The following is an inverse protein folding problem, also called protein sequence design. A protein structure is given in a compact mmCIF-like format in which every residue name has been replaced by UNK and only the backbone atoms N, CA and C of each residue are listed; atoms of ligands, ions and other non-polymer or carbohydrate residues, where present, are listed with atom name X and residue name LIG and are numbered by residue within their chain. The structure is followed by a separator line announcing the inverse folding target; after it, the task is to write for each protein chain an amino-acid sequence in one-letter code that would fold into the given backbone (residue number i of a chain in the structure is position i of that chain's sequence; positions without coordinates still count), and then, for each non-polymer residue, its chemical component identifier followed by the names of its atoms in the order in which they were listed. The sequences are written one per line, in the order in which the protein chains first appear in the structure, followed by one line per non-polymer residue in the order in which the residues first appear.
data_IF_328670856127
#
_entry.id   IF_328670856127
#
_cell.length_a   1.000
_cell.length_b   1.000
_cell.length_c   1.000
_cell.angle_alpha   90.00
_cell.angle_beta   90.00
_cell.angle_gamma   90.00
#
_symmetry.space_group_name_H-M   'P 1'
#
loop_
_entity.id
_entity.type
_entity.pdbx_description
1 polymer ?
#
# COMPACT_ATOMS: atom_id res chain seq x y z
N UNK A 1 5.50 7.91 -38.05
CA UNK A 1 6.31 8.76 -37.10
C UNK A 1 5.21 9.99 -36.77
N UNK A 2 5.26 10.07 -35.72
CA UNK A 2 4.34 11.58 -35.38
C UNK A 2 5.34 12.71 -35.76
N UNK A 3 4.84 14.26 -35.26
CA UNK A 3 5.88 14.59 -35.50
C UNK A 3 7.25 15.17 -35.05
N UNK A 4 6.78 14.90 -33.65
CA UNK A 4 7.88 14.96 -32.29
C UNK A 4 9.25 13.92 -32.42
N UNK A 5 8.30 12.63 -32.78
CA UNK A 5 9.46 11.58 -32.83
C UNK A 5 10.04 12.03 -33.90
N UNK A 6 9.83 12.52 -35.43
CA UNK A 6 10.29 13.24 -36.63
C UNK A 6 11.07 13.84 -36.18
N UNK A 7 11.11 15.02 -35.45
CA UNK A 7 11.93 16.13 -34.62
C UNK A 7 13.25 15.19 -34.04
N UNK A 8 12.84 14.64 -33.11
CA UNK A 8 14.07 13.72 -32.49
C UNK A 8 14.67 13.06 -33.21
N UNK A 9 14.25 12.36 -34.24
CA UNK A 9 15.11 11.65 -35.00
C UNK A 9 15.83 12.60 -35.89
N UNK A 10 15.58 13.45 -36.50
CA UNK A 10 16.23 14.31 -37.26
C UNK A 10 17.39 15.20 -36.25
N UNK A 11 17.28 15.44 -35.06
CA UNK A 11 18.10 15.73 -34.11
C UNK A 11 19.83 14.65 -33.91
N UNK A 12 19.25 13.66 -33.58
CA UNK A 12 19.81 12.14 -33.16
C UNK A 12 20.47 12.29 -34.54
N UNK A 13 20.11 12.01 -35.81
CA UNK A 13 20.92 12.18 -36.66
C UNK A 13 22.11 13.04 -37.01
N UNK A 14 21.27 14.56 -37.01
CA UNK A 14 22.16 15.70 -37.65
C UNK A 14 23.41 15.47 -35.77
N UNK A 15 23.01 15.43 -34.65
CA UNK A 15 24.10 14.61 -33.52
C UNK A 15 24.73 13.61 -34.24
N UNK A 16 24.66 12.60 -35.05
CA UNK A 16 25.86 11.73 -35.31
C UNK A 16 26.40 12.89 -36.18
N UNK A 17 26.07 13.38 -37.39
CA UNK A 17 27.21 13.73 -38.54
C UNK A 17 27.95 14.81 -37.49
N UNK A 18 27.50 15.78 -36.70
CA UNK A 18 28.01 17.01 -36.23
C UNK A 18 29.18 16.07 -34.83
N UNK A 19 29.00 14.92 -34.61
CA UNK A 19 30.41 14.36 -33.57
C UNK A 19 30.73 13.39 -34.42
N UNK A 20 30.73 12.97 -35.29
CA UNK A 20 31.20 12.57 -36.60
C UNK A 20 32.65 13.67 -36.92
N UNK A 21 32.14 15.03 -37.33
CA UNK A 21 33.22 15.85 -37.70
C UNK A 21 34.17 16.58 -36.22
N UNK A 22 33.48 16.06 -34.91
CA UNK A 22 34.17 16.94 -33.87
C UNK A 22 35.16 15.80 -33.46
N UNK A 23 35.14 14.53 -33.61
CA UNK A 23 35.93 13.36 -33.47
C UNK A 23 37.12 13.26 -34.38
N UNK A 24 37.24 13.95 -35.71
CA UNK A 24 38.24 14.55 -36.45
C UNK A 24 38.95 15.88 -35.91
N UNK A 25 38.19 16.55 -35.81
CA UNK A 25 38.70 17.60 -35.16
C UNK A 25 39.50 17.54 -33.89
N UNK A 26 39.17 16.55 -33.37
CA UNK A 26 39.56 16.44 -31.47
C UNK A 26 40.82 15.45 -31.88
N UNK A 27 40.88 14.53 -32.92
CA UNK A 27 42.18 13.81 -33.01
C UNK A 27 43.10 14.25 -33.83
N UNK A 28 42.71 15.48 -34.55
CA UNK A 28 43.99 15.99 -35.35
C UNK A 28 44.01 17.55 -34.60
N UNK A 29 43.99 17.46 -33.17
CA UNK A 29 44.22 19.15 -32.50
C UNK A 29 44.02 19.84 -33.40
N UNK A 30 42.75 20.13 -34.22
CA UNK A 30 41.98 21.36 -34.47
C UNK A 30 42.67 21.46 -35.95
N UNK A 31 43.76 20.84 -36.14
CA UNK A 31 44.27 21.08 -37.64
C UNK A 31 44.44 20.11 -38.31
N UNK A 32 42.87 19.70 -38.78
CA UNK A 32 42.86 19.04 -40.43
C UNK A 32 43.40 19.37 -41.93
N UNK A 33 44.45 18.70 -42.07
CA UNK A 33 44.34 18.24 -43.55
C UNK A 33 43.44 18.14 -44.47
N UNK A 34 43.58 18.78 -45.37
CA UNK A 34 42.09 18.80 -46.52
C UNK A 34 41.87 17.42 -46.77
N UNK A 35 42.75 16.34 -47.39
CA UNK A 35 42.73 15.23 -47.28
C UNK A 35 41.58 14.40 -46.84
N UNK A 36 41.72 14.42 -44.80
CA UNK A 36 41.26 13.79 -43.97
C UNK A 36 39.79 14.31 -43.76
N UNK A 37 39.60 15.83 -44.15
CA UNK A 37 38.32 16.31 -43.79
C UNK A 37 37.78 15.76 -45.51
N UNK A 38 38.31 15.71 -46.73
CA UNK A 38 37.85 15.03 -47.57
C UNK A 38 37.25 13.49 -47.40
N UNK A 39 38.26 12.98 -46.83
CA UNK A 39 37.65 11.50 -45.96
C UNK A 39 36.66 11.61 -45.06
N UNK A 40 36.78 12.48 -44.46
CA UNK A 40 35.69 12.38 -43.52
C UNK A 40 33.81 12.85 -43.72
N UNK A 41 33.98 13.48 -45.28
CA UNK A 41 32.74 13.61 -45.61
C UNK A 41 32.57 12.23 -46.53
N UNK A 42 33.32 12.14 -47.62
CA UNK A 42 33.14 10.82 -48.11
C UNK A 42 32.61 9.93 -47.04
N UNK A 43 33.31 9.62 -45.84
CA UNK A 43 32.77 8.38 -44.27
C UNK A 43 31.21 9.09 -44.75
N UNK A 44 30.83 10.42 -43.89
CA UNK A 44 29.58 10.69 -43.37
C UNK A 44 28.43 9.94 -44.25
N UNK A 45 28.68 9.76 -46.15
CA UNK A 45 27.63 9.35 -46.99
C UNK A 45 26.67 8.09 -46.85
N UNK A 46 28.20 7.50 -46.14
CA UNK A 46 27.43 5.64 -45.70
C UNK A 46 27.49 5.69 -43.98
N UNK A 47 28.06 6.70 -43.50
CA UNK A 47 27.85 6.41 -41.61
C UNK A 47 26.46 6.81 -41.60
N UNK A 48 25.60 7.99 -42.00
CA UNK A 48 24.21 8.45 -42.35
C UNK A 48 23.37 7.48 -42.19
N UNK A 49 23.06 6.57 -43.38
CA UNK A 49 22.04 5.94 -44.20
C UNK A 49 22.16 4.89 -42.66
N UNK A 50 23.78 4.18 -42.40
CA UNK A 50 23.82 2.96 -41.20
C UNK A 50 23.43 3.43 -39.96
N UNK A 51 23.34 4.66 -39.21
CA UNK A 51 23.00 4.94 -38.36
C UNK A 51 21.43 5.05 -38.16
N UNK A 52 21.15 5.92 -39.13
CA UNK A 52 19.45 6.69 -39.54
C UNK A 52 18.99 4.80 -39.71
N UNK A 53 19.79 4.25 -40.20
CA UNK A 53 18.66 2.39 -40.85
C UNK A 53 18.72 1.91 -38.92
N UNK A 54 19.38 1.57 -38.07
CA UNK A 54 19.71 1.34 -36.77
C UNK A 54 18.96 1.96 -35.75
N UNK A 55 18.68 3.04 -35.94
CA UNK A 55 17.54 3.91 -35.11
C UNK A 55 16.29 4.03 -35.12
N UNK A 56 15.69 3.40 -36.73
CA UNK A 56 14.19 2.98 -36.88
C UNK A 56 14.11 1.76 -36.75
N UNK A 57 14.84 0.14 -37.16
CA UNK A 57 15.53 -0.81 -36.59
C UNK A 57 15.25 -1.18 -35.00
N UNK A 58 15.92 -0.13 -34.20
CA UNK A 58 15.74 -0.42 -32.47
C UNK A 58 14.87 0.88 -31.72
N UNK A 59 13.79 1.18 -32.41
CA UNK A 59 12.49 1.63 -32.36
C UNK A 59 12.75 2.99 -31.08
N UNK A 60 13.93 3.65 -31.55
CA UNK A 60 14.50 4.77 -30.38
C UNK A 60 13.11 5.80 -30.07
N UNK A 61 12.04 5.46 -30.81
CA UNK A 61 10.90 7.06 -30.96
C UNK A 61 9.82 6.35 -30.71
N UNK A 62 9.53 5.47 -30.51
CA UNK A 62 8.05 4.72 -30.33
C UNK A 62 7.98 4.99 -28.93
N UNK A 63 8.39 5.51 -28.57
CA UNK A 63 8.04 5.67 -27.02
C UNK A 63 7.81 7.55 -26.74
N UNK A 64 6.47 7.38 -25.91
CA UNK A 64 6.57 8.51 -25.42
C UNK A 64 7.70 9.34 -24.66
N UNK A 65 8.52 10.74 -25.00
CA UNK A 65 9.33 10.74 -24.31
C UNK A 65 8.97 11.15 -22.46
N UNK A 66 8.13 11.09 -22.27
CA UNK A 66 7.56 11.56 -20.72
C UNK A 66 7.74 10.06 -19.70
N UNK A 67 8.24 9.02 -20.44
CA UNK A 67 8.38 8.16 -19.74
C UNK A 67 9.94 7.32 -20.44
N UNK A 68 11.00 8.32 -19.90
CA UNK A 68 12.36 7.45 -20.48
C UNK A 68 12.65 6.68 -19.06
N UNK A 69 12.96 5.29 -19.70
CA UNK A 69 13.11 4.44 -18.18
C UNK A 69 14.67 3.64 -18.48
N UNK A 70 14.90 3.42 -17.49
CA UNK A 70 16.33 2.52 -17.65
C UNK A 70 16.31 1.76 -19.05
N UNK A 71 15.08 1.56 -19.81
CA UNK A 71 15.12 0.69 -21.01
C UNK A 71 15.62 1.62 -22.35
N UNK A 72 15.22 2.83 -21.81
CA UNK A 72 15.76 4.02 -23.33
C UNK A 72 16.78 4.47 -23.92
N UNK A 73 17.83 4.14 -22.50
CA UNK A 73 19.16 4.69 -22.24
C UNK A 73 19.73 3.10 -22.52
N UNK A 74 19.75 1.67 -22.34
CA UNK A 74 19.63 0.62 -22.27
C UNK A 74 19.85 0.12 -24.08
N UNK A 75 19.13 0.73 -24.77
CA UNK A 75 18.42 0.70 -26.08
C UNK A 75 19.30 1.86 -26.95
N UNK A 76 19.60 2.78 -26.20
CA UNK A 76 20.68 3.91 -27.35
C UNK A 76 22.10 3.29 -26.94
N UNK A 77 22.32 2.77 -25.84
CA UNK A 77 24.22 2.57 -25.92
C UNK A 77 23.51 0.72 -26.97
N UNK A 78 22.83 0.07 -27.11
CA UNK A 78 23.34 -1.28 -28.12
C UNK A 78 22.41 -0.62 -29.39
N UNK A 79 22.08 0.35 -29.55
CA UNK A 79 21.91 1.01 -30.71
C UNK A 79 23.51 1.65 -31.00
N UNK A 80 24.16 3.06 -30.40
CA UNK A 80 25.57 3.05 -30.39
C UNK A 80 26.15 2.00 -30.52
N UNK A 81 26.17 1.17 -29.98
CA UNK A 81 27.34 -0.46 -29.87
C UNK A 81 27.60 -0.80 -31.38
N UNK A 82 25.89 -1.09 -31.46
CA UNK A 82 25.72 -1.89 -33.12
C UNK A 82 26.53 -1.32 -33.91
N UNK A 83 25.97 0.88 -34.04
CA UNK A 83 26.71 1.84 -35.18
C UNK A 83 28.06 0.92 -34.87
N UNK A 84 28.65 1.68 -33.83
CA UNK A 84 30.17 1.65 -33.80
C UNK A 84 31.02 0.62 -34.51
N UNK A 85 30.24 -0.96 -34.60
CA UNK A 85 30.74 -2.21 -34.42
C UNK A 85 30.67 -1.97 -36.19
N UNK A 86 29.12 -1.59 -36.53
CA UNK A 86 28.79 -2.13 -38.33
C UNK A 86 29.86 -0.71 -38.93
N UNK A 87 30.21 0.24 -38.11
CA UNK A 87 31.34 1.41 -38.64
C UNK A 87 32.04 0.90 -39.02
N UNK A 88 33.18 -0.01 -38.00
CA UNK A 88 34.29 -0.43 -37.96
C UNK A 88 34.42 -1.30 -39.10
N UNK A 89 33.37 -2.29 -39.19
CA UNK A 89 33.21 -3.70 -39.96
C UNK A 89 33.52 -2.45 -41.17
N UNK A 90 32.77 -1.43 -41.75
CA UNK A 90 32.50 -1.18 -43.33
C UNK A 90 33.84 -0.77 -43.44
N UNK A 91 34.51 0.24 -42.20
CA UNK A 91 35.85 1.40 -42.67
C UNK A 91 37.00 0.09 -43.13
N UNK A 92 36.74 -1.39 -42.10
CA UNK A 92 37.59 -2.39 -42.79
C UNK A 92 37.98 -2.70 -44.00
N UNK A 93 36.42 -3.04 -44.11
CA UNK A 93 35.91 -3.68 -46.00
C UNK A 93 36.61 -3.11 -46.61
N UNK A 94 36.30 -1.22 -46.59
CA UNK A 94 36.29 -0.87 -47.83
C UNK A 94 37.86 -0.09 -48.10
N UNK A 95 38.91 -0.81 -46.95
CA UNK A 95 40.26 -0.15 -46.31
C UNK A 95 40.24 1.29 -46.76
N UNK A 96 39.48 2.14 -45.69
CA UNK A 96 39.77 3.71 -45.96
C UNK A 96 40.68 4.11 -45.07
N UNK A 97 41.73 4.68 -45.87
CA UNK A 97 43.21 4.82 -45.35
C UNK A 97 42.74 6.55 -44.49
N UNK A 98 41.55 7.06 -44.73
CA UNK A 98 41.64 8.23 -44.56
C UNK A 98 40.29 8.18 -43.04
N UNK A 99 40.66 7.14 -42.41
CA UNK A 99 39.46 6.93 -41.48
C UNK A 99 40.74 6.70 -40.31
N UNK A 100 41.39 7.34 -39.67
CA UNK A 100 42.24 7.08 -38.11
C UNK A 100 41.73 5.93 -37.18
N UNK A 101 42.08 5.20 -36.87
CA UNK A 101 40.99 3.80 -36.13
C UNK A 101 40.92 4.42 -34.47
N UNK A 102 41.16 5.67 -34.02
CA UNK A 102 40.69 6.50 -32.98
C UNK A 102 39.44 6.53 -33.06
N UNK A 103 39.33 7.39 -34.20
CA UNK A 103 38.04 8.08 -34.36
C UNK A 103 36.42 7.12 -34.31
N UNK A 104 36.65 5.74 -34.49
CA UNK A 104 35.98 4.35 -34.08
C UNK A 104 35.51 4.64 -33.14
N UNK A 105 36.57 4.44 -32.10
CA UNK A 105 36.55 4.53 -30.72
C UNK A 105 35.67 5.98 -30.08
N UNK A 106 36.23 6.98 -30.33
CA UNK A 106 36.26 8.73 -30.15
C UNK A 106 34.64 8.73 -30.47
N UNK A 107 34.42 8.17 -32.03
CA UNK A 107 32.66 8.80 -32.04
C UNK A 107 31.57 8.43 -31.71
N UNK A 108 31.67 7.15 -31.25
CA UNK A 108 30.77 6.73 -30.80
C UNK A 108 30.44 7.02 -28.89
N UNK A 109 31.46 7.42 -28.38
CA UNK A 109 31.88 8.09 -27.03
C UNK A 109 31.06 9.08 -26.90
N UNK A 110 31.46 10.35 -28.24
CA UNK A 110 31.09 11.52 -27.92
C UNK A 110 29.64 11.61 -28.26
N UNK A 111 29.26 10.47 -29.41
CA UNK A 111 27.63 10.82 -29.44
C UNK A 111 26.96 9.78 -28.54
N UNK A 112 26.82 9.06 -27.43
CA UNK A 112 26.59 8.60 -26.73
C UNK A 112 26.38 9.63 -25.22
N UNK A 113 27.73 10.38 -25.32
CA UNK A 113 27.79 11.86 -24.46
C UNK A 113 26.47 12.93 -24.51
N UNK A 114 26.35 13.21 -26.49
CA UNK A 114 25.70 14.32 -27.13
C UNK A 114 24.52 13.78 -26.74
N UNK A 115 23.72 12.56 -27.70
CA UNK A 115 21.97 12.27 -27.60
C UNK A 115 21.96 11.44 -26.32
N UNK A 116 22.64 11.68 -25.26
CA UNK A 116 22.62 10.94 -23.78
C UNK A 116 22.42 11.86 -23.46
N UNK A 117 23.43 12.80 -23.19
CA UNK A 117 23.65 13.84 -22.06
C UNK A 117 22.58 14.83 -22.76
N UNK A 118 21.84 14.77 -23.70
CA UNK A 118 21.02 16.17 -24.19
C UNK A 118 19.43 15.20 -23.61
N UNK A 119 19.27 13.97 -23.73
CA UNK A 119 17.83 13.07 -23.14
C UNK A 119 18.24 13.60 -21.41
N UNK A 120 19.21 13.00 -21.34
CA UNK A 120 19.20 13.39 -19.79
C UNK A 120 19.02 15.28 -19.18
N UNK A 121 19.56 15.67 -19.96
CA UNK A 121 19.51 17.62 -19.61
C UNK A 121 18.10 17.94 -20.29
N UNK A 122 17.63 17.39 -20.88
CA UNK A 122 16.07 17.64 -21.18
C UNK A 122 15.35 17.11 -20.15
N UNK A 123 15.71 15.77 -19.78
CA UNK A 123 14.73 15.28 -18.32
C UNK A 123 15.00 16.33 -17.17
N UNK A 124 15.74 16.28 -16.69
CA UNK A 124 16.56 17.36 -15.75
C UNK A 124 15.91 18.84 -15.86
N UNK A 125 15.70 19.24 -16.83
CA UNK A 125 15.06 20.59 -17.04
C UNK A 125 13.28 20.25 -16.79
N UNK A 126 12.82 19.06 -17.16
CA UNK A 126 11.42 19.02 -17.90
C UNK A 126 10.47 18.34 -16.67
N UNK A 127 11.92 17.25 -15.97
CA UNK A 127 11.76 16.63 -14.29
C UNK A 127 11.97 17.39 -13.46
N UNK A 128 12.08 19.14 -13.35
CA UNK A 128 12.87 19.85 -13.05
C UNK A 128 14.30 19.67 -11.79
N UNK A 129 14.54 18.89 -12.01
CA UNK A 129 15.70 18.02 -11.11
C UNK A 129 17.28 18.69 -10.82
N UNK A 130 17.46 19.76 -11.20
CA UNK A 130 18.82 20.25 -11.37
C UNK A 130 18.48 22.01 -10.71
N UNK A 131 17.55 22.26 -10.59
CA UNK A 131 17.20 23.75 -9.73
C UNK A 131 15.78 23.97 -8.90
N UNK A 132 15.05 23.07 -8.86
CA UNK A 132 13.64 23.14 -8.30
C UNK A 132 12.88 21.77 -8.06
N UNK A 133 12.91 21.79 -6.66
CA UNK A 133 11.25 21.55 -6.12
C UNK A 133 10.26 21.52 -6.82
N UNK A 134 9.88 20.07 -6.97
CA UNK A 134 8.70 20.01 -7.87
C UNK A 134 8.21 19.47 -6.45
N UNK A 135 7.96 20.94 -5.66
CA UNK A 135 6.95 21.22 -4.12
C UNK A 135 6.69 22.54 -4.21
N UNK A 136 5.43 23.08 -5.61
CA UNK A 136 4.98 24.29 -5.67
C UNK A 136 3.53 24.27 -6.07
N UNK A 137 2.83 23.09 -6.13
CA UNK A 137 1.24 23.33 -5.96
C UNK A 137 0.49 22.47 -4.80
N UNK A 138 0.83 21.77 -4.33
CA UNK A 138 0.59 21.00 -2.87
C UNK A 138 0.73 21.70 -2.18
N UNK A 139 -0.39 21.74 -0.63
CA UNK A 139 -0.48 22.52 0.46
C UNK A 139 1.20 21.65 1.09
N UNK A 140 2.01 22.50 1.83
CA UNK A 140 2.93 22.22 2.56
C UNK A 140 2.12 21.21 3.63
N UNK A 141 2.88 19.94 4.00
CA UNK A 141 2.37 19.34 5.38
C UNK A 141 3.98 18.81 5.86
N UNK A 142 3.69 18.80 7.36
CA UNK A 142 4.34 17.70 7.99
C UNK A 142 3.52 16.38 8.58
N UNK A 143 4.77 15.48 7.89
CA UNK A 143 4.55 13.84 8.37
C UNK A 143 4.73 13.71 9.90
N UNK A 144 3.70 13.08 10.99
CA UNK A 144 4.27 12.85 12.17
C UNK A 144 4.55 11.24 12.00
N UNK A 145 5.22 10.68 12.65
CA UNK A 145 5.71 9.59 12.08
C UNK A 145 6.91 9.13 10.99
N UNK A 146 8.26 8.25 11.35
CA UNK A 146 8.15 7.51 10.34
C UNK A 146 8.64 6.31 9.93
N UNK A 147 7.75 5.77 10.59
CA UNK A 147 7.63 3.77 10.18
C UNK A 147 6.82 3.55 9.17
N UNK A 148 6.83 2.37 8.67
CA UNK A 148 6.69 1.83 7.44
C UNK A 148 5.29 2.33 6.59
N UNK A 149 4.01 3.06 7.89
CA UNK A 149 3.15 3.89 7.27
C UNK A 149 3.40 4.83 6.99
N UNK A 150 4.16 5.59 7.06
CA UNK A 150 5.16 6.82 6.58
C UNK A 150 5.30 6.67 5.33
N UNK A 151 6.38 5.22 4.95
CA UNK A 151 7.12 5.31 3.82
C UNK A 151 5.70 5.25 2.65
N UNK A 152 5.30 4.19 2.80
CA UNK A 152 4.03 4.31 2.27
C UNK A 152 3.23 5.59 1.80
N UNK A 153 2.62 6.39 2.74
CA UNK A 153 1.95 7.09 2.33
C UNK A 153 3.13 8.51 1.61
N UNK A 154 4.31 8.25 1.96
CA UNK A 154 4.94 9.27 1.25
C UNK A 154 5.08 8.82 -0.16
N UNK A 155 4.67 7.81 -0.77
CA UNK A 155 5.07 7.17 -1.92
C UNK A 155 3.96 7.78 -2.50
N UNK A 156 2.72 7.61 -1.91
CA UNK A 156 1.37 7.54 -2.44
C UNK A 156 1.36 9.41 -2.84
N UNK A 157 1.54 10.53 -1.59
CA UNK A 157 1.37 11.64 -1.50
C UNK A 157 2.97 12.54 -2.62
N UNK A 158 4.07 11.64 -3.00
CA UNK A 158 4.67 11.96 -4.23
C UNK A 158 4.09 11.82 -4.96
N UNK A 159 2.78 11.09 -5.49
CA UNK A 159 2.26 10.78 -6.64
C UNK A 159 0.70 12.19 -6.73
N UNK A 160 0.63 12.65 -5.41
CA UNK A 160 -0.46 13.48 -5.56
C UNK A 160 -0.42 14.82 -6.09
N UNK A 161 -0.66 15.84 -6.69
CA UNK A 161 -0.36 17.38 -6.44
C UNK A 161 -0.89 17.94 -5.51
N UNK A 162 -1.62 17.11 -4.39
CA UNK A 162 -2.44 18.03 -3.34
C UNK A 162 -1.41 18.43 -2.42
N UNK A 163 -1.16 17.59 -1.93
CA UNK A 163 0.32 17.61 -1.08
C UNK A 163 1.60 17.88 -0.84
N UNK A 164 2.37 18.44 -0.45
CA UNK A 164 3.49 18.51 -0.70
C UNK A 164 4.68 18.07 0.86
N UNK A 165 4.89 17.41 1.07
CA UNK A 165 6.02 16.80 2.65
C UNK A 165 6.59 17.62 2.47
N UNK A 166 7.09 18.40 3.49
CA UNK A 166 8.33 19.24 3.54
C UNK A 166 9.08 18.66 4.97
N UNK A 167 8.58 17.72 5.61
CA UNK A 167 9.47 16.99 6.21
C UNK A 167 8.53 16.09 7.28
N UNK A 168 9.39 15.25 7.96
CA UNK A 168 8.60 14.23 9.15
C UNK A 168 9.49 14.38 10.36
N UNK A 169 8.91 13.85 11.14
CA UNK A 169 8.94 14.63 13.09
C UNK A 169 8.78 12.96 13.84
N UNK A 170 9.74 12.63 14.04
CA UNK A 170 9.74 11.36 14.93
C UNK A 170 10.43 11.42 16.52
N UNK A 171 10.16 10.62 17.39
CA UNK A 171 11.14 10.69 18.88
C UNK A 171 12.40 10.22 18.95
N UNK A 172 12.45 9.25 18.00
CA UNK A 172 13.67 7.94 17.53
C UNK A 172 15.14 9.51 17.06
N UNK A 173 15.82 9.60 18.05
CA UNK A 173 16.73 10.24 17.86
C UNK A 173 17.46 9.97 17.17
N UNK A 174 17.96 8.63 16.58
CA UNK A 174 18.50 7.59 15.70
C UNK A 174 18.47 7.74 14.00
N UNK A 175 17.11 7.87 14.09
CA UNK A 175 16.70 8.73 13.15
C UNK A 175 16.84 10.27 12.63
N UNK A 176 16.79 11.04 13.51
CA UNK A 176 17.51 12.69 13.16
C UNK A 176 18.34 12.51 12.09
N UNK A 177 17.90 13.44 11.35
CA UNK A 177 19.46 14.09 10.29
C UNK A 177 19.11 13.24 9.25
N UNK A 178 18.78 12.16 8.92
CA UNK A 178 18.46 10.85 8.18
C UNK A 178 17.54 11.33 7.45
N UNK A 179 16.75 10.73 5.90
CA UNK A 179 15.59 10.84 4.80
C UNK A 179 15.19 9.40 4.91
N UNK A 180 13.91 9.62 4.75
CA UNK A 180 12.99 8.51 4.03
C UNK A 180 12.28 8.86 3.30
N UNK A 181 12.36 8.93 1.78
CA UNK A 181 11.84 8.94 0.47
C UNK A 181 12.32 9.98 0.25
N UNK A 182 13.65 10.09 0.12
CA UNK A 182 14.07 11.76 -0.26
C UNK A 182 13.74 13.06 0.94
N UNK A 183 12.48 12.97 1.74
CA UNK A 183 12.22 13.65 2.28
C UNK A 183 13.15 13.92 4.22
N UNK A 184 13.48 14.46 4.64
CA UNK A 184 14.27 14.74 5.90
C UNK A 184 13.55 14.44 6.73
N UNK A 185 13.95 13.85 8.15
CA UNK A 185 13.78 13.54 9.28
C UNK A 185 14.20 14.83 10.56
N UNK A 186 13.38 15.91 10.25
CA UNK A 186 13.72 17.45 11.06
C UNK A 186 14.38 17.24 12.54
N UNK A 187 13.33 16.14 13.07
CA UNK A 187 13.73 16.42 14.46
C UNK A 187 12.42 15.64 15.60
N UNK A 188 12.45 15.37 17.04
CA UNK A 188 11.67 15.16 17.06
C UNK A 188 10.02 15.41 17.49
N UNK A 189 9.31 15.40 17.99
CA UNK A 189 7.33 15.58 17.72
C UNK A 189 7.80 16.75 18.34
N UNK A 190 8.48 17.05 19.52
CA UNK A 190 8.30 18.57 20.48
C UNK A 190 8.55 19.62 19.69
N UNK A 191 9.22 19.32 18.88
CA UNK A 191 9.83 20.29 17.51
C UNK A 191 8.67 20.88 16.96
N UNK A 192 7.17 20.08 16.74
CA UNK A 192 6.38 20.36 15.68
C UNK A 192 6.28 22.08 15.63
N UNK A 193 5.45 22.69 16.16
CA UNK A 193 5.60 24.24 16.41
C UNK A 193 6.96 24.84 15.76
N UNK A 194 8.07 24.86 15.96
CA UNK A 194 8.68 25.66 16.05
C UNK A 194 9.31 25.33 14.26
N UNK A 195 9.17 24.12 13.47
CA UNK A 195 9.03 23.36 12.16
C UNK A 195 7.93 23.85 11.38
N UNK A 196 6.72 23.86 12.09
CA UNK A 196 5.66 24.78 11.50
C UNK A 196 5.87 26.04 10.93
N UNK A 197 6.05 26.72 12.33
CA UNK A 197 6.48 28.26 11.82
C UNK A 197 7.76 28.27 11.00
N UNK A 198 9.29 28.01 10.85
CA UNK A 198 9.79 27.72 10.06
C UNK A 198 9.76 27.34 8.49
N UNK A 199 8.77 26.63 8.29
CA UNK A 199 8.32 25.79 7.16
C UNK A 199 6.98 26.74 6.45
N UNK A 200 6.21 27.44 6.82
CA UNK A 200 4.84 28.44 6.79
C UNK A 200 4.14 26.95 6.40
N UNK A 201 4.14 25.88 7.78
CA UNK A 201 3.00 24.52 7.37
C UNK A 201 1.67 24.64 7.99
N UNK A 202 0.59 24.50 7.37
CA UNK A 202 -0.84 24.62 8.34
C UNK A 202 -1.27 23.48 8.17
N UNK A 203 -0.74 22.40 7.53
CA UNK A 203 -1.59 20.85 8.20
C UNK A 203 0.00 20.04 8.50
N UNK A 204 -0.97 18.82 9.32
CA UNK A 204 -0.03 17.52 9.93
C UNK A 204 -0.72 16.13 9.56
N UNK A 205 -0.02 15.74 9.13
CA UNK A 205 -0.40 14.77 8.79
C UNK A 205 -0.22 13.11 10.03
N UNK A 206 -0.90 12.82 10.60
CA UNK A 206 -0.15 11.67 11.75
C UNK A 206 -0.03 10.04 11.03
N UNK A 207 1.17 9.77 10.92
CA UNK A 207 1.12 8.34 10.07
C UNK A 207 1.46 7.32 10.92
N UNK A 208 1.40 7.23 11.95
CA UNK A 208 1.87 6.22 13.25
C UNK A 208 0.27 5.35 13.81
N UNK A 209 0.24 4.50 12.99
CA UNK A 209 -0.94 3.39 13.41
C UNK A 209 -0.43 2.63 14.54
N UNK A 210 0.48 2.10 14.36
CA UNK A 210 1.07 0.93 15.53
C UNK A 210 1.78 1.46 16.27
N UNK A 211 1.65 2.96 16.95
CA UNK A 211 2.18 3.50 17.90
C UNK A 211 1.14 3.27 19.23
N UNK A 212 1.49 3.88 20.05
CA UNK A 212 0.36 3.49 21.38
C UNK A 212 -0.10 5.13 21.03
N UNK A 213 -1.35 4.85 22.02
CA UNK A 213 -2.71 5.89 21.63
C UNK A 213 -2.20 6.97 22.80
N UNK A 214 -1.71 6.79 23.67
CA UNK A 214 -0.89 8.08 24.24
C UNK A 214 0.16 8.50 23.58
N UNK A 215 0.87 7.86 22.46
CA UNK A 215 1.82 8.57 21.48
C UNK A 215 0.79 9.49 20.40
N UNK A 216 0.15 8.55 20.00
CA UNK A 216 -0.83 9.51 18.84
C UNK A 216 -1.55 10.72 19.37
N UNK A 217 -1.92 10.48 20.53
CA UNK A 217 -2.61 11.67 21.41
C UNK A 217 -1.57 13.30 21.68
N UNK A 218 -0.78 12.70 21.99
CA UNK A 218 0.52 13.48 22.06
C UNK A 218 1.12 14.46 20.92
N UNK A 219 1.00 13.38 19.52
CA UNK A 219 1.32 14.59 18.22
C UNK A 219 0.23 15.28 17.92
N UNK A 220 -1.18 14.65 17.97
CA UNK A 220 -2.52 15.37 17.93
C UNK A 220 -2.72 16.72 18.47
N UNK A 221 -2.11 16.53 19.98
CA UNK A 221 -1.97 17.91 20.91
C UNK A 221 -0.70 18.98 20.37
N UNK A 222 0.37 18.35 20.26
CA UNK A 222 1.43 19.08 19.72
C UNK A 222 1.10 19.47 18.75
N UNK A 223 0.68 18.82 17.46
CA UNK A 223 0.24 19.64 15.99
C UNK A 223 -0.50 21.02 16.25
N UNK A 224 -2.03 20.20 17.56
CA UNK A 224 -2.93 21.83 17.42
C UNK A 224 -2.50 22.57 18.42
N UNK A 225 -2.04 22.42 18.99
CA UNK A 225 -1.12 23.55 19.76
C UNK A 225 -0.64 24.47 19.06
N UNK A 226 0.41 23.70 17.56
CA UNK A 226 0.71 24.95 16.81
C UNK A 226 -0.01 25.30 15.75
N UNK A 227 -1.80 25.29 15.78
CA UNK A 227 -2.35 25.41 15.08
C UNK A 227 -2.50 24.89 13.90
N UNK A 228 -1.88 23.30 13.82
CA UNK A 228 -2.25 22.90 12.35
C UNK A 228 -3.09 22.06 12.74
N UNK A 229 -3.88 22.11 10.94
CA UNK A 229 -4.91 20.88 10.78
C UNK A 229 -3.97 19.87 10.83
N UNK A 230 -4.86 18.93 11.62
CA UNK A 230 -4.47 17.85 11.89
C UNK A 230 -5.20 16.81 10.94
N UNK A 231 -4.50 16.02 10.31
CA UNK A 231 -5.30 14.74 9.96
C UNK A 231 -4.49 13.37 10.18
N UNK A 232 -5.06 12.01 10.10
CA UNK A 232 -4.53 11.01 9.93
C UNK A 232 -5.11 10.03 9.37
N UNK A 233 -3.57 8.91 9.62
CA UNK A 233 -4.26 7.57 8.35
C UNK A 233 -4.63 6.22 9.33
N UNK A 234 -5.89 5.87 8.90
CA UNK A 234 -6.60 4.62 9.09
C UNK A 234 -5.12 4.21 10.00
N UNK A 235 -6.05 2.98 11.01
CA UNK A 235 -5.89 1.96 11.70
C UNK A 235 -5.09 0.89 10.63
N UNK A 236 -3.84 0.28 11.01
CA UNK A 236 -3.64 -0.85 10.17
C UNK A 236 -4.17 -2.13 9.84
N UNK A 237 -5.41 -2.43 10.75
CA UNK A 237 -6.52 -2.69 10.63
C UNK A 237 -7.26 -2.81 9.15
N UNK A 238 -7.05 -1.83 8.94
CA UNK A 238 -7.79 -0.99 7.56
C UNK A 238 -7.13 -1.33 6.17
N UNK A 239 -5.61 -1.52 6.78
CA UNK A 239 -4.65 -1.17 5.77
C UNK A 239 -4.19 -2.67 4.81
N UNK A 240 -4.64 -3.57 5.56
CA UNK A 240 -4.76 -5.13 4.79
C UNK A 240 -4.79 -5.06 3.29
N UNK A 241 -5.21 -4.19 3.00
CA UNK A 241 -5.44 -4.54 1.35
C UNK A 241 -3.74 -4.00 0.73
N UNK A 242 -2.87 -3.75 1.31
CA UNK A 242 -1.52 -3.31 0.92
C UNK A 242 -1.59 -1.58 0.21
N UNK A 243 -2.42 -1.06 0.77
CA UNK A 243 -2.15 0.20 -0.06
C UNK A 243 -2.51 1.17 1.41
N UNK A 244 -2.01 1.76 1.73
CA UNK A 244 -2.35 3.43 2.72
C UNK A 244 -2.19 4.12 1.17
N UNK A 245 -3.47 4.79 1.14
CA UNK A 245 -4.15 6.51 0.01
C UNK A 245 -4.07 7.09 0.31
N UNK A 246 -3.39 8.00 0.32
CA UNK A 246 -4.15 9.84 0.32
C UNK A 246 -5.67 9.49 0.50
N UNK A 247 -6.35 9.09 -0.29
CA UNK A 247 -7.72 9.30 -0.61
C UNK A 247 -8.29 8.76 0.97
N UNK A 248 -7.76 7.90 1.40
CA UNK A 248 -7.67 7.86 3.25
C UNK A 248 -7.46 8.73 4.35
N UNK A 249 -6.70 9.52 3.68
CA UNK A 249 -6.48 10.22 5.09
C UNK A 249 -7.63 11.46 5.28
N UNK A 250 -7.61 11.43 6.63
CA UNK A 250 -8.88 12.66 7.17
C UNK A 250 -8.61 12.80 8.57
N UNK A 251 -9.56 14.04 8.46
CA UNK A 251 -9.16 14.63 9.89
C UNK A 251 -9.40 13.70 11.40
N UNK A 252 -8.38 14.07 11.87
CA UNK A 252 -8.14 13.61 13.52
C UNK A 252 -9.55 13.35 14.26
N UNK A 253 -10.40 11.69 14.48
CA UNK A 253 -11.79 12.03 15.45
C UNK A 253 -11.02 11.50 16.79
N UNK A 254 -12.37 11.54 17.96
CA UNK A 254 -11.61 11.81 19.25
C UNK A 254 -11.69 9.81 19.54
N UNK A 255 -12.06 8.95 18.68
CA UNK A 255 -11.84 7.91 18.56
C UNK A 255 -10.66 7.19 18.21
N UNK A 256 -10.01 7.95 17.21
CA UNK A 256 -8.56 7.92 16.95
C UNK A 256 -7.41 8.26 18.55
N UNK A 257 -7.86 9.16 18.97
CA UNK A 257 -7.09 9.66 20.17
C UNK A 257 -7.40 8.67 21.57
N UNK A 258 -8.68 8.06 21.58
CA UNK A 258 -8.98 6.73 22.45
C UNK A 258 -8.61 5.32 22.28
N UNK A 259 -7.72 4.77 21.07
CA UNK A 259 -7.69 3.68 20.78
C UNK A 259 -7.14 2.60 21.97
N UNK A 260 -7.77 1.62 22.00
CA UNK A 260 -6.83 0.93 23.15
C UNK A 260 -5.49 0.79 22.39
N UNK A 261 -4.20 0.38 22.98
CA UNK A 261 -3.20 -0.16 22.48
C UNK A 261 -3.73 -1.37 22.16
N UNK A 262 -3.10 -1.88 20.51
CA UNK A 262 -3.32 -3.28 20.38
C UNK A 262 -2.71 -4.02 21.51
N UNK A 263 -3.42 -4.75 21.50
CA UNK A 263 -3.14 -6.12 22.42
C UNK A 263 -2.72 -7.40 21.30
N UNK A 264 -1.28 -7.49 21.99
CA UNK A 264 -0.31 -8.57 21.38
C UNK A 264 -1.11 -9.82 21.77
N UNK A 265 -1.85 -10.64 20.52
CA UNK A 265 -2.59 -11.74 20.83
C UNK A 265 -1.70 -13.09 20.35
N UNK A 266 -1.50 -13.68 21.50
CA UNK A 266 -0.44 -14.81 21.41
C UNK A 266 -1.24 -16.14 20.31
N UNK A 267 0.20 -15.27 19.32
CA UNK A 267 -0.04 -15.91 17.87
C UNK A 267 -0.05 -17.49 17.74
N UNK A 268 0.88 -18.35 18.42
CA UNK A 268 0.78 -19.66 18.20
C UNK A 268 -0.57 -20.13 19.05
N UNK A 269 -0.97 -19.92 20.05
CA UNK A 269 -2.60 -20.35 20.79
C UNK A 269 -3.76 -20.10 19.59
N UNK A 270 -3.74 -18.89 18.72
CA UNK A 270 -4.31 -18.97 17.96
C UNK A 270 -4.81 -19.72 16.70
N UNK A 271 -3.40 -19.99 16.33
CA UNK A 271 -2.64 -21.04 15.03
C UNK A 271 -2.90 -22.61 15.50
N UNK A 272 -2.81 -22.97 16.26
CA UNK A 272 -3.23 -24.16 17.14
C UNK A 272 -4.54 -24.24 17.19
N UNK A 273 -5.33 -23.44 17.41
CA UNK A 273 -7.18 -23.50 17.78
C UNK A 273 -7.88 -23.10 16.71
N UNK A 274 -7.52 -22.48 14.96
CA UNK A 274 -8.01 -22.12 14.45
C UNK A 274 -7.52 -22.66 12.94
N UNK A 275 -6.22 -23.34 12.77
CA UNK A 275 -5.44 -23.44 11.52
C UNK A 275 -5.94 -25.18 11.13
N UNK A 276 -6.99 -25.00 9.85
CA UNK A 276 -7.44 -26.86 9.92
C UNK A 276 -8.71 -26.94 10.13
N UNK A 277 -9.16 -25.86 11.38
CA UNK A 277 -10.39 -26.00 12.06
C UNK A 277 -11.82 -25.67 11.49
N UNK A 278 -12.54 -26.72 11.11
CA UNK A 278 -13.74 -25.68 10.87
C UNK A 278 -14.72 -24.85 12.36
N UNK A 279 -15.10 -23.87 11.80
CA UNK A 279 -15.15 -22.41 12.92
C UNK A 279 -16.56 -21.98 11.96
N UNK A 280 -17.63 -22.04 13.17
CA UNK A 280 -18.98 -21.25 13.13
C UNK A 280 -18.66 -19.78 13.41
N UNK A 281 -19.18 -18.95 13.07
CA UNK A 281 -19.65 -17.48 13.44
C UNK A 281 -20.87 -17.51 13.61
N UNK A 282 -21.84 -16.95 14.61
CA UNK A 282 -22.81 -16.63 14.53
C UNK A 282 -22.98 -14.82 14.64
N UNK A 283 -24.08 -14.58 14.44
CA UNK A 283 -24.22 -12.71 14.21
C UNK A 283 -23.08 -12.38 13.20
N UNK A 284 -22.31 -13.16 12.30
CA UNK A 284 -21.18 -13.39 11.17
C UNK A 284 -21.08 -11.91 10.62
N UNK A 285 -22.61 -11.66 10.23
CA UNK A 285 -22.95 -10.43 9.39
C UNK A 285 -22.39 -8.97 10.30
N UNK A 286 -23.38 -8.79 11.59
CA UNK A 286 -22.60 -8.06 12.12
C UNK A 286 -21.26 -7.15 12.51
N UNK A 287 -21.21 -5.86 13.48
CA UNK A 287 -19.85 -5.20 13.34
C UNK A 287 -18.99 -5.84 13.59
N UNK A 288 -19.08 -6.69 14.98
CA UNK A 288 -18.13 -7.80 15.47
C UNK A 288 -18.21 -8.84 15.12
N UNK A 289 -19.48 -9.92 14.46
CA UNK A 289 -19.16 -10.67 13.87
C UNK A 289 -18.43 -11.07 12.81
N UNK A 290 -18.56 -10.07 11.84
CA UNK A 290 -17.73 -9.57 10.53
C UNK A 290 -16.30 -9.55 10.75
N UNK A 291 -15.71 -8.80 11.86
CA UNK A 291 -13.93 -8.60 12.44
C UNK A 291 -13.68 -10.17 12.41
N UNK A 292 -14.10 -10.88 13.19
CA UNK A 292 -14.10 -11.61 14.10
C UNK A 292 -14.23 -12.90 13.08
N UNK A 293 -15.04 -12.70 11.56
CA UNK A 293 -14.39 -13.73 10.04
C UNK A 293 -13.58 -13.43 10.17
N UNK A 294 -13.10 -11.95 9.86
CA UNK A 294 -11.78 -11.40 8.57
C UNK A 294 -10.71 -11.65 9.41
N UNK A 295 -10.44 -12.03 11.29
CA UNK A 295 -9.69 -11.82 11.79
C UNK A 295 -9.30 -13.98 11.69
N UNK A 296 -10.45 -14.88 12.24
CA UNK A 296 -10.08 -15.70 11.83
C UNK A 296 -10.00 -17.08 10.70
N UNK A 297 -10.38 -15.88 9.05
CA UNK A 297 -10.20 -16.01 7.81
C UNK A 297 -8.25 -16.47 7.72
N UNK A 298 -7.63 -15.30 8.55
CA UNK A 298 -5.91 -15.31 8.11
C UNK A 298 -5.65 -16.29 9.03
N UNK A 299 -5.94 -17.40 9.87
CA UNK A 299 -5.33 -18.67 10.55
C UNK A 299 -5.39 -19.96 9.43
N UNK A 300 -6.03 -19.74 8.34
CA UNK A 300 -6.45 -20.54 7.43
C UNK A 300 -7.17 -22.00 7.57
N UNK A 301 -8.54 -21.57 8.32
CA UNK A 301 -9.57 -22.58 8.28
C UNK A 301 -9.97 -23.28 7.80
N UNK A 302 -10.50 -24.58 7.98
CA UNK A 302 -10.55 -25.48 6.40
C UNK A 302 -11.83 -25.48 6.34
N UNK A 303 -12.90 -24.44 6.94
CA UNK A 303 -14.06 -23.88 6.63
C UNK A 303 -14.46 -23.08 7.61
N UNK A 304 -14.91 -21.73 7.27
CA UNK A 304 -15.99 -20.19 7.89
C UNK A 304 -17.48 -20.46 7.55
N UNK A 305 -18.17 -20.50 9.14
CA UNK A 305 -19.34 -20.69 8.47
C UNK A 305 -19.83 -19.51 8.99
N UNK A 306 -20.82 -18.51 8.15
CA UNK A 306 -21.31 -17.61 8.93
C UNK A 306 -22.73 -17.69 9.10
N UNK A 307 -23.29 -17.70 10.03
CA UNK A 307 -24.59 -18.02 10.50
C UNK A 307 -25.17 -16.35 11.15
N UNK A 308 -26.23 -16.29 10.32
CA UNK A 308 -26.76 -14.98 10.22
C UNK A 308 -28.03 -14.68 10.31
N UNK A 309 -29.01 -13.61 10.97
CA UNK A 309 -30.33 -13.54 10.50
C UNK A 309 -30.61 -12.62 9.60
N UNK A 310 -29.69 -11.95 9.74
CA UNK A 310 -30.10 -10.88 8.73
C UNK A 310 -29.29 -11.32 7.65
N UNK A 311 -30.57 -11.67 6.60
CA UNK A 311 -30.44 -11.80 4.59
C UNK A 311 -29.14 -10.85 4.28
N UNK A 312 -29.35 -8.81 4.14
CA UNK A 312 -28.65 -8.25 3.78
C UNK A 312 -27.35 -8.24 4.45
N UNK A 313 -27.44 -8.26 5.89
CA UNK A 313 -26.04 -8.51 6.57
C UNK A 313 -25.18 -9.92 6.28
N UNK A 314 -25.38 -10.64 5.93
CA UNK A 314 -24.82 -12.09 5.30
C UNK A 314 -24.39 -12.33 3.84
N UNK A 315 -25.33 -11.54 3.11
CA UNK A 315 -24.77 -11.05 1.54
C UNK A 315 -23.92 -10.00 1.80
N UNK A 316 -23.87 -9.16 2.46
CA UNK A 316 -22.40 -8.26 2.23
C UNK A 316 -21.12 -9.11 2.85
N UNK A 317 -21.24 -9.68 3.78
CA UNK A 317 -20.22 -10.31 4.37
C UNK A 317 -20.32 -11.65 3.05
N UNK A 318 -20.50 -12.16 2.66
CA UNK A 318 -20.21 -12.95 1.38
C UNK A 318 -19.83 -12.53 0.14
N UNK A 319 -19.96 -11.40 -0.01
CA UNK A 319 -19.87 -10.46 -1.16
C UNK A 319 -18.30 -9.57 -0.88
N UNK A 320 -17.54 -9.40 0.30
CA UNK A 320 -17.08 -8.83 0.67
C UNK A 320 -15.24 -10.31 0.75
N UNK A 321 -15.99 -11.72 1.15
CA UNK A 321 -15.08 -12.82 1.23
C UNK A 321 -14.80 -12.82 -0.03
N UNK A 322 -15.89 -13.36 -1.36
CA UNK A 322 -15.63 -13.53 -2.09
C UNK A 322 -14.44 -12.57 -3.32
N UNK A 323 -14.40 -11.43 -2.43
CA UNK A 323 -13.14 -10.40 -3.00
C UNK A 323 -12.45 -10.60 -2.43
N UNK A 324 -12.12 -11.07 -1.58
CA UNK A 324 -10.92 -10.46 -0.54
C UNK A 324 -9.74 -12.12 0.04
N UNK A 325 -10.81 -13.28 0.23
CA UNK A 325 -10.69 -14.56 0.89
C UNK A 325 -10.83 -15.76 0.05
N UNK A 326 -10.41 -15.70 -0.93
CA UNK A 326 -10.26 -17.09 -2.54
C UNK A 326 -9.89 -18.28 -1.73
N UNK A 327 -9.27 -18.32 -0.72
CA UNK A 327 -8.70 -19.70 -0.50
C UNK A 327 -8.99 -19.76 0.75
N UNK A 328 -10.00 -19.57 1.63
CA UNK A 328 -11.00 -19.76 2.87
C UNK A 328 -12.48 -20.79 2.14
N UNK A 329 -12.81 -21.73 2.31
CA UNK A 329 -14.34 -22.26 2.65
C UNK A 329 -15.03 -21.49 3.03
N UNK A 330 -15.98 -21.30 2.50
CA UNK A 330 -17.12 -20.29 3.27
C UNK A 330 -18.60 -21.22 2.91
N UNK A 331 -19.02 -21.28 4.40
CA UNK A 331 -21.03 -21.53 4.38
C UNK A 331 -21.61 -21.01 4.42
N UNK A 332 -22.28 -19.72 4.19
CA UNK A 332 -24.01 -18.99 4.44
C UNK A 332 -25.05 -19.57 4.93
N UNK A 333 -25.27 -19.66 6.16
CA UNK A 333 -26.40 -19.64 6.66
C UNK A 333 -27.13 -18.69 7.41
N UNK A 334 -28.38 -18.93 6.47
CA UNK A 334 -29.89 -18.12 6.92
C UNK A 334 -30.22 -18.64 8.41
N UNK A 335 -30.35 -18.11 9.18
CA UNK A 335 -31.06 -18.54 10.31
C UNK A 335 -31.20 -17.66 11.87
N UNK A 336 -31.96 -17.90 12.66
CA UNK A 336 -32.37 -17.39 13.99
C UNK A 336 -31.55 -18.24 14.81
N UNK A 337 -30.36 -17.46 15.97
CA UNK A 337 -30.21 -18.53 16.90
C UNK A 337 -31.32 -19.02 17.99
N UNK A 338 -32.47 -18.71 18.38
CA UNK A 338 -33.02 -18.83 18.98
C UNK A 338 -33.86 -19.79 18.07
N UNK A 339 -33.66 -20.65 17.01
CA UNK A 339 -34.29 -21.64 16.50
C UNK A 339 -33.57 -22.79 16.41
N UNK A 340 -33.80 -23.57 17.56
CA UNK A 340 -32.67 -24.62 17.65
C UNK A 340 -32.94 -25.89 16.36
N UNK A 341 -33.85 -26.03 16.01
CA UNK A 341 -33.92 -26.61 14.54
C UNK A 341 -33.04 -26.12 13.25
N UNK A 342 -33.21 -25.21 12.87
CA UNK A 342 -31.99 -24.45 12.31
C UNK A 342 -30.68 -24.38 12.74
N UNK A 343 -30.43 -24.44 14.13
CA UNK A 343 -29.22 -24.69 14.79
C UNK A 343 -28.96 -26.13 14.50
N UNK A 344 -29.77 -26.63 14.77
CA UNK A 344 -29.39 -28.28 14.66
C UNK A 344 -28.61 -28.79 13.49
N UNK A 345 -29.37 -28.16 11.99
CA UNK A 345 -29.15 -28.61 10.59
C UNK A 345 -27.78 -28.09 10.86
N UNK A 346 -27.17 -27.16 10.85
CA UNK A 346 -26.01 -26.15 10.72
C UNK A 346 -25.30 -26.68 11.16
N UNK A 347 -25.19 -27.05 12.84
CA UNK A 347 -24.48 -28.03 12.92
C UNK A 347 -24.15 -29.19 12.99
N UNK A 348 -25.08 -30.04 12.35
CA UNK A 348 -25.17 -31.34 11.51
C UNK A 348 -24.15 -31.73 10.75
N UNK A 349 -24.59 -30.51 9.60
CA UNK A 349 -24.29 -30.09 7.97
C UNK A 349 -22.57 -30.05 8.42
N UNK A 350 -22.67 -28.79 9.03
CA UNK A 350 -20.58 -28.19 8.89
C UNK A 350 -19.73 -29.08 10.06
N UNK A 351 -20.60 -29.90 11.48
CA UNK A 351 -19.75 -30.00 12.23
C UNK A 351 -18.50 -29.20 12.79
N UNK A 352 -18.61 -27.60 13.17
CA UNK A 352 -18.01 -26.89 13.34
C UNK A 352 -17.11 -27.66 14.86
N UNK A 353 -15.98 -27.60 14.98
CA UNK A 353 -14.69 -27.30 15.97
C UNK A 353 -15.10 -26.70 16.82
N UNK A 354 -14.67 -25.10 16.53
CA UNK A 354 -14.96 -24.15 17.14
C UNK A 354 -16.03 -23.30 16.95
N UNK A 355 -16.49 -22.62 17.90
CA UNK A 355 -18.11 -21.88 18.22
C UNK A 355 -17.26 -20.16 18.15
N UNK A 356 -17.90 -18.89 17.31
CA UNK A 356 -17.96 -17.84 18.20
C UNK A 356 -19.26 -17.21 18.28
N UNK A 357 -19.41 -16.73 19.29
CA UNK A 357 -21.00 -16.21 19.71
C UNK A 357 -21.17 -14.68 19.44
N UNK A 358 -21.89 -14.21 18.45
CA UNK A 358 -21.61 -12.52 18.79
C UNK A 358 -22.67 -12.23 17.80
N UNK A 359 -24.13 -13.12 17.64
CA UNK A 359 -25.19 -12.36 17.57
C UNK A 359 -25.86 -12.21 18.83
N UNK A 360 -26.02 -10.67 19.19
CA UNK A 360 -26.86 -10.06 19.88
C UNK A 360 -27.37 -8.85 19.80
N UNK A 361 -28.38 -8.23 20.13
CA UNK A 361 -28.74 -6.63 20.74
C UNK A 361 -28.15 -6.03 21.29
N UNK A 362 -27.63 -4.77 20.83
CA UNK A 362 -26.39 -3.88 21.62
C UNK A 362 -27.06 -2.52 21.98
N UNK A 363 -28.05 -2.45 21.06
CA UNK A 363 -28.38 -0.47 21.55
C UNK A 363 -29.26 -0.54 22.58
N UNK A 364 -28.62 0.41 23.57
CA UNK A 364 -29.19 0.23 24.91
C UNK A 364 -30.59 0.98 25.06
N UNK A 365 -30.55 2.48 23.98
CA UNK A 365 -31.46 3.22 24.42
C UNK A 365 -33.02 2.37 23.70
N UNK A 366 -32.34 1.49 22.72
CA UNK A 366 -33.45 0.58 21.71
C UNK A 366 -33.96 -0.51 22.95
N UNK A 367 -33.03 -0.84 23.75
CA UNK A 367 -33.46 -2.42 24.52
C UNK A 367 -33.88 -2.42 25.43
N UNK A 368 -34.14 -0.94 26.16
CA UNK A 368 -34.31 -0.99 27.67
C UNK A 368 -35.76 -0.56 28.29
N UNK A 369 -37.06 -0.21 27.48
CA UNK A 369 -38.20 0.01 27.32
C UNK A 369 -38.87 -1.05 26.84
N UNK A 370 -39.85 -0.57 25.75
CA UNK A 370 -40.63 -1.44 25.34
C UNK A 370 -40.11 -2.83 24.77
N UNK A 371 -38.54 -3.20 24.28
CA UNK A 371 -38.02 -4.38 23.66
C UNK A 371 -37.37 -4.49 24.69
N UNK A 372 -37.69 -4.63 25.49
CA UNK A 372 -36.47 -4.95 26.85
C UNK A 372 -36.64 -6.64 26.75
N UNK A 373 -37.80 -7.47 26.62
CA UNK A 373 -38.14 -9.13 26.60
C UNK A 373 -37.68 -9.43 25.08
N UNK A 374 -37.41 -8.59 24.08
CA UNK A 374 -36.63 -8.89 22.89
C UNK A 374 -35.43 -9.22 23.09
N UNK A 375 -34.37 -8.40 23.97
CA UNK A 375 -33.11 -8.33 24.44
C UNK A 375 -32.83 -9.25 25.29
N UNK A 376 -33.66 -9.70 26.40
CA UNK A 376 -33.55 -10.95 26.85
C UNK A 376 -33.68 -12.15 25.87
N UNK A 377 -34.22 -11.90 25.31
CA UNK A 377 -34.90 -13.47 24.06
C UNK A 377 -33.57 -13.59 23.49
N UNK A 378 -33.30 -12.68 22.80
CA UNK A 378 -31.92 -12.62 21.85
C UNK A 378 -30.70 -12.92 22.65
N UNK A 379 -30.25 -12.32 23.18
CA UNK A 379 -29.00 -12.22 24.02
C UNK A 379 -29.18 -14.04 24.70
N UNK A 380 -29.85 -13.96 26.08
CA UNK A 380 -29.88 -15.00 26.58
C UNK A 380 -30.50 -16.35 26.08
N UNK A 381 -31.55 -16.61 25.62
CA UNK A 381 -32.34 -17.87 25.00
C UNK A 381 -31.37 -17.63 23.50
N UNK A 382 -31.51 -16.74 22.76
CA UNK A 382 -30.34 -17.34 21.51
C UNK A 382 -28.81 -18.18 22.14
N UNK A 383 -28.04 -17.53 23.06
CA UNK A 383 -26.90 -18.14 23.66
C UNK A 383 -27.24 -19.41 24.22
N UNK A 384 -28.34 -19.70 24.71
CA UNK A 384 -28.51 -21.12 25.61
C UNK A 384 -28.70 -21.90 24.39
N UNK A 385 -29.66 -21.44 23.37
CA UNK A 385 -29.79 -22.57 22.18
C UNK A 385 -28.42 -22.98 21.46
N UNK A 386 -27.58 -21.90 20.94
CA UNK A 386 -26.38 -22.14 20.62
C UNK A 386 -25.03 -22.68 21.20
N UNK A 387 -25.22 -22.47 22.83
CA UNK A 387 -24.17 -23.32 23.54
C UNK A 387 -24.60 -24.75 23.64
N UNK A 388 -25.77 -24.77 23.98
CA UNK A 388 -26.68 -26.25 23.80
C UNK A 388 -26.50 -26.88 22.62
N UNK A 389 -26.51 -26.42 21.34
CA UNK A 389 -26.51 -27.40 20.77
C UNK A 389 -24.53 -27.39 19.76
N UNK A 390 -23.84 -26.46 20.86
CA UNK A 390 -22.51 -26.64 20.50
C UNK A 390 -22.04 -27.38 21.48
N UNK A 391 -22.74 -28.08 22.47
CA UNK A 391 -22.35 -29.40 23.55
C UNK A 391 -22.83 -30.65 22.78
N UNK A 392 -24.07 -30.60 22.20
CA UNK A 392 -24.62 -31.51 21.36
C UNK A 392 -23.74 -32.36 20.48
N UNK A 393 -23.28 -30.81 19.48
CA UNK A 393 -22.58 -31.71 18.46
C UNK A 393 -20.91 -31.90 18.89
N UNK A 394 -20.45 -32.08 20.46
CA UNK A 394 -19.40 -32.14 20.74
C UNK A 394 -18.02 -30.82 20.33
N UNK A 395 -18.14 -29.75 19.96
CA UNK A 395 -17.68 -28.54 19.79
C UNK A 395 -16.55 -28.28 21.23
N UNK A 396 -15.15 -28.11 20.53
CA UNK A 396 -14.16 -28.23 21.54
C UNK A 396 -13.83 -27.10 22.01
N UNK A 397 -14.55 -26.12 21.55
CA UNK A 397 -14.13 -24.61 22.17
C UNK A 397 -15.61 -23.63 21.42
N UNK A 398 -16.07 -23.39 22.71
CA UNK A 398 -16.56 -22.55 22.55
C UNK A 398 -16.73 -20.79 23.12
N UNK A 399 -16.93 -19.54 22.51
CA UNK A 399 -16.39 -18.53 22.63
C UNK A 399 -17.72 -17.50 22.62
N UNK A 400 -18.32 -16.71 24.38
CA UNK A 400 -19.24 -16.11 23.33
C UNK A 400 -18.67 -14.34 23.61
N UNK A 401 -19.22 -13.51 22.66
CA UNK A 401 -18.84 -12.03 22.65
C UNK A 401 -19.51 -11.67 24.08
N UNK A 402 -18.53 -10.80 25.08
CA UNK A 402 -19.19 -10.19 26.08
C UNK A 402 -18.95 -8.83 25.99
N UNK A 403 -19.51 -8.06 26.89
CA UNK A 403 -19.15 -6.64 27.34
C UNK A 403 -18.97 -6.18 28.28
N UNK A 404 -18.02 -4.87 28.61
CA UNK A 404 -17.43 -3.85 30.14
C UNK A 404 -18.68 -3.97 30.78
N UNK A 405 -19.87 -3.79 29.99
CA UNK A 405 -21.30 -3.63 30.49
C UNK A 405 -21.83 -4.31 31.90
N UNK A 406 -21.49 -5.99 31.65
CA UNK A 406 -21.67 -7.10 32.34
C UNK A 406 -21.39 -7.30 33.64
N UNK A 407 -20.26 -6.47 34.21
CA UNK A 407 -19.42 -6.76 35.19
C UNK A 407 -20.71 -6.38 36.51
N UNK A 408 -21.21 -4.58 36.16
CA UNK A 408 -22.26 -4.61 37.11
C UNK A 408 -23.31 -3.87 36.70
N UNK A 409 -24.35 -4.15 35.68
CA UNK A 409 -25.21 -3.80 34.79
C UNK A 409 -26.21 -2.35 35.81
N UNK A 410 -26.33 -1.39 34.85
CA UNK A 410 -27.38 -0.41 35.45
C UNK A 410 -28.07 -0.74 34.47
N UNK A 411 -28.44 -1.28 33.39
CA UNK A 411 -29.28 -1.34 32.27
C UNK A 411 -29.73 -2.77 31.50
N UNK A 412 -30.93 -2.84 31.26
CA UNK A 412 -31.62 -4.10 30.57
C UNK A 412 -30.22 -4.90 29.38
N UNK A 413 -29.89 -4.48 28.61
CA UNK A 413 -28.89 -4.29 27.92
C UNK A 413 -27.54 -5.37 28.88
N UNK A 414 -27.25 -4.87 29.21
CA UNK A 414 -26.09 -4.89 30.73
C UNK A 414 -26.33 -6.11 31.31
N UNK A 415 -27.81 -6.23 31.51
CA UNK A 415 -28.55 -7.14 32.41
C UNK A 415 -28.15 -8.47 31.30
N UNK A 416 -29.13 -8.41 30.44
CA UNK A 416 -29.24 -9.79 29.78
C UNK A 416 -27.77 -10.42 29.15
N UNK A 417 -26.73 -9.76 28.83
CA UNK A 417 -25.85 -10.01 28.90
C UNK A 417 -24.42 -10.71 29.77
N UNK A 418 -25.17 -10.37 30.72
CA UNK A 418 -24.48 -10.97 32.72
C UNK A 418 -25.50 -12.52 32.61
N UNK A 419 -26.69 -12.35 32.07
CA UNK A 419 -27.46 -13.53 32.34
C UNK A 419 -27.06 -14.48 31.15
N UNK A 420 -26.40 -13.94 30.21
CA UNK A 420 -26.14 -15.16 28.52
C UNK A 420 -24.37 -15.62 29.30
N UNK A 421 -23.93 -14.88 30.22
CA UNK A 421 -22.30 -14.92 30.34
C UNK A 421 -22.73 -16.47 31.65
N UNK A 422 -23.73 -16.30 32.14
CA UNK A 422 -24.31 -17.46 33.50
C UNK A 422 -24.52 -18.41 32.95
N UNK A 423 -25.56 -18.46 31.91
CA UNK A 423 -25.94 -19.62 30.97
C UNK A 423 -24.66 -20.61 30.10
N UNK A 424 -23.86 -19.76 29.79
CA UNK A 424 -22.36 -20.65 29.36
C UNK A 424 -21.28 -21.32 30.33
N UNK A 425 -21.53 -20.35 31.75
CA UNK A 425 -21.04 -21.13 32.71
C UNK A 425 -21.56 -22.02 33.22
N UNK A 426 -23.00 -22.39 33.51
CA UNK A 426 -23.69 -23.49 33.75
C UNK A 426 -23.18 -24.83 33.01
N UNK A 427 -23.43 -24.41 31.47
CA UNK A 427 -22.96 -25.37 30.73
C UNK A 427 -22.16 -25.63 30.75
N UNK A 428 -21.21 -25.07 30.99
CA UNK A 428 -19.41 -25.74 31.44
C UNK A 428 -19.30 -26.22 32.48
N UNK A 429 -19.83 -26.01 33.77
CA UNK A 429 -19.78 -27.30 35.09
C UNK A 429 -20.61 -27.84 34.77
N UNK A 430 -21.87 -28.07 34.41
CA UNK A 430 -22.57 -29.27 34.30
C UNK A 430 -21.25 -30.93 33.02
N UNK A 431 -20.88 -30.08 31.95
CA UNK A 431 -19.76 -30.71 31.30
C UNK A 431 -18.66 -31.35 31.95
N UNK A 432 -18.57 -30.74 33.50
CA UNK A 432 -17.04 -31.48 34.46
C UNK A 432 -18.00 -32.44 35.04
N UNK A 433 -19.32 -32.33 35.41
CA UNK A 433 -19.68 -33.53 35.83
C UNK A 433 -19.85 -34.96 35.87
N UNK A 434 -20.03 -35.20 34.35
CA UNK A 434 -20.14 -36.16 33.63
C UNK A 434 -18.63 -36.92 33.63
N UNK A 435 -18.10 -37.58 34.38
CA UNK A 435 -17.15 -38.41 33.89
C UNK A 435 -17.89 -40.13 34.29
#
# INVERSE_FOLDING_TARGET
MNWRALLAFLHDLAATAVMWLVAYWIRFNFEISPEFLAASFKALAWVMPLYAAIYLKFGLYRGIWRYASMGDLRRLLIAVGLGAVATAGVVYMIQAPGIPRSILLLHPILLLLAIGGNRFLYRAWKDGHLFSSNLHDGQPVLVLGSGDAAAMLLKDLSRSPAWRVVGLLDDDAAKHGRRLADVPILGPLASVAEQADRLGVAHAIIAMPSSSAGQRRRAAELAGAAGLTVLTVPAMADVLSGRVSVSQVRKVELEDLLGRDPIQLDDEGLHRLLTGRRVLVTGAGGSIGAELCRQIARYAPSRLVFFEQSEYALYRIEQEFAGGFKEVSIACVIGDVKDEASLAAAFFMHRPEVVFHAAAYKHVPLMENENAWAALRNNVLGTWCVARAARTAGVGKFVMVSTDKAVNPTNVMGASKRLAEMVCQILQAESHVTH
#
